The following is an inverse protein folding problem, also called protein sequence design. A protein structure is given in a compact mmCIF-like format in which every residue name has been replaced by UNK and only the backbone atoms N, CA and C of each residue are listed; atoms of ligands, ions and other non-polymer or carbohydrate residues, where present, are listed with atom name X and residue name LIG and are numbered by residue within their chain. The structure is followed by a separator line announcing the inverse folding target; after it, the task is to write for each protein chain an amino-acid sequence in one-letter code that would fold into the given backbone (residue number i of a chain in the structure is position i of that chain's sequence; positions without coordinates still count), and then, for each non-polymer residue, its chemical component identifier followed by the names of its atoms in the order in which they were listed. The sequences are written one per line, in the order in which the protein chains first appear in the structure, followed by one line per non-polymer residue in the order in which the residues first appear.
data_IF_449450922184
#
_entry.id   IF_449450922184
#
_cell.length_a   1.000
_cell.length_b   1.000
_cell.length_c   1.000
_cell.angle_alpha   90.00
_cell.angle_beta   90.00
_cell.angle_gamma   90.00
#
_symmetry.space_group_name_H-M   'P 1'
#
loop_
_entity.id
_entity.type
_entity.pdbx_description
1 polymer ?
2 non-polymer ?
3 water ?
#
# COMPACT_ATOMS: atom_id res chain seq x y z
N UNK A 9 1.11 21.80 9.10
CA UNK A 9 1.91 22.37 7.97
C UNK A 9 1.50 21.74 6.64
N UNK A 10 1.88 22.35 5.52
CA UNK A 10 1.56 21.84 4.19
C UNK A 10 2.73 21.15 3.45
N UNK A 11 3.96 21.55 3.75
CA UNK A 11 5.14 20.79 3.30
C UNK A 11 5.23 19.41 3.97
N UNK A 12 4.14 18.90 4.53
CA UNK A 12 4.11 17.49 4.86
C UNK A 12 3.12 16.84 3.91
N UNK A 13 3.57 15.78 3.25
CA UNK A 13 2.74 15.16 2.25
C UNK A 13 1.44 14.65 2.85
N UNK A 14 0.33 14.80 2.14
CA UNK A 14 -0.90 14.15 2.49
C UNK A 14 -0.85 12.63 2.30
N UNK A 15 -0.29 12.18 1.18
CA UNK A 15 -0.27 10.70 0.89
C UNK A 15 1.13 10.23 0.61
N UNK A 16 1.60 9.28 1.41
CA UNK A 16 2.92 8.67 1.18
C UNK A 16 2.74 7.22 0.87
N UNK A 17 3.36 6.75 -0.22
CA UNK A 17 3.26 5.33 -0.64
C UNK A 17 4.62 4.69 -0.68
N UNK A 18 4.66 3.39 -0.34
CA UNK A 18 5.91 2.70 -0.17
C UNK A 18 5.91 1.40 -0.97
N UNK A 19 6.93 1.24 -1.81
CA UNK A 19 7.20 -0.03 -2.49
C UNK A 19 8.30 -0.70 -1.66
N UNK A 20 7.98 -1.85 -1.10
CA UNK A 20 8.89 -2.61 -0.31
C UNK A 20 9.60 -3.63 -1.24
N UNK A 21 10.85 -3.94 -0.96
CA UNK A 21 11.66 -4.72 -1.85
C UNK A 21 12.96 -4.96 -1.07
N UNK A 22 13.73 -5.95 -1.51
CA UNK A 22 15.00 -6.28 -0.89
C UNK A 22 14.96 -7.42 0.13
N UNK A 23 13.84 -8.11 0.30
CA UNK A 23 13.75 -9.16 1.35
C UNK A 23 14.63 -10.39 1.05
N UNK A 24 14.54 -10.89 -0.16
CA UNK A 24 15.44 -11.96 -0.61
C UNK A 24 16.91 -11.57 -0.54
N UNK A 25 17.28 -10.48 -1.18
CA UNK A 25 18.65 -10.00 -1.10
C UNK A 25 19.14 -9.92 0.35
N UNK A 26 18.28 -9.46 1.25
CA UNK A 26 18.69 -9.24 2.64
C UNK A 26 18.87 -10.61 3.31
N UNK A 27 17.99 -11.53 3.01
CA UNK A 27 18.04 -12.86 3.57
C UNK A 27 19.35 -13.51 3.16
N UNK A 28 19.54 -13.58 1.86
CA UNK A 28 20.80 -13.98 1.24
C UNK A 28 22.01 -13.44 1.97
N UNK A 29 22.08 -12.14 2.20
CA UNK A 29 23.30 -11.54 2.74
C UNK A 29 23.51 -11.89 4.18
N UNK A 30 22.44 -12.26 4.86
CA UNK A 30 22.50 -12.62 6.25
C UNK A 30 22.51 -14.14 6.49
N UNK A 31 22.71 -14.93 5.44
CA UNK A 31 22.60 -16.38 5.55
C UNK A 31 21.33 -16.78 6.24
N UNK A 32 20.20 -16.39 5.69
CA UNK A 32 18.92 -16.61 6.35
C UNK A 32 17.83 -16.92 5.30
N UNK A 33 16.70 -17.42 5.74
CA UNK A 33 15.65 -17.76 4.81
C UNK A 33 14.87 -16.49 4.42
N UNK A 34 14.40 -16.48 3.17
CA UNK A 34 13.44 -15.50 2.65
C UNK A 34 12.21 -15.31 3.55
N UNK A 35 11.74 -16.39 4.17
CA UNK A 35 10.61 -16.28 5.09
C UNK A 35 10.99 -15.41 6.26
N UNK A 36 12.22 -15.50 6.72
CA UNK A 36 12.64 -14.65 7.82
C UNK A 36 12.91 -13.25 7.30
N UNK A 37 13.38 -13.11 6.06
CA UNK A 37 13.50 -11.78 5.46
C UNK A 37 12.17 -11.06 5.43
N UNK A 38 11.16 -11.72 4.85
CA UNK A 38 9.82 -11.20 4.85
C UNK A 38 9.24 -10.86 6.22
N UNK A 39 9.45 -11.72 7.21
CA UNK A 39 8.88 -11.51 8.56
C UNK A 39 9.49 -10.30 9.25
N UNK A 40 10.79 -10.12 9.08
CA UNK A 40 11.43 -8.95 9.66
C UNK A 40 11.00 -7.65 8.91
N UNK A 41 10.80 -7.77 7.61
CA UNK A 41 10.25 -6.65 6.85
C UNK A 41 8.94 -6.23 7.43
N UNK A 42 8.04 -7.17 7.59
CA UNK A 42 6.67 -6.87 7.97
C UNK A 42 6.65 -6.31 9.40
N UNK A 43 7.60 -6.74 10.24
CA UNK A 43 7.67 -6.26 11.61
C UNK A 43 8.00 -4.79 11.69
N UNK A 44 8.72 -4.29 10.69
CA UNK A 44 8.99 -2.84 10.56
C UNK A 44 7.76 -2.00 10.35
N UNK A 45 6.68 -2.59 9.81
CA UNK A 45 5.58 -1.78 9.34
C UNK A 45 4.92 -0.95 10.43
N UNK A 46 4.74 -1.55 11.61
CA UNK A 46 3.96 -0.85 12.63
C UNK A 46 4.65 0.44 13.07
N UNK A 47 5.98 0.44 13.14
CA UNK A 47 6.72 1.60 13.54
C UNK A 47 6.69 2.65 12.43
N UNK A 48 6.67 2.16 11.20
CA UNK A 48 6.58 3.05 10.03
C UNK A 48 5.22 3.70 10.09
N UNK A 49 4.18 2.91 10.34
CA UNK A 49 2.85 3.48 10.37
C UNK A 49 2.72 4.49 11.54
N UNK A 50 3.16 4.13 12.75
CA UNK A 50 2.97 5.06 13.89
C UNK A 50 3.68 6.33 13.59
N UNK A 51 4.88 6.22 13.01
CA UNK A 51 5.69 7.42 12.72
C UNK A 51 5.02 8.34 11.69
N UNK A 52 4.55 7.76 10.61
CA UNK A 52 3.78 8.53 9.62
C UNK A 52 2.60 9.24 10.31
N UNK A 53 1.92 8.49 11.18
CA UNK A 53 0.82 9.09 11.94
C UNK A 53 1.31 10.24 12.80
N UNK A 54 2.40 10.01 13.52
CA UNK A 54 2.96 11.10 14.32
C UNK A 54 3.34 12.31 13.50
N UNK A 55 3.81 12.11 12.29
CA UNK A 55 4.23 13.23 11.43
C UNK A 55 3.05 13.94 10.81
N UNK A 56 1.83 13.45 10.99
CA UNK A 56 0.70 14.19 10.44
C UNK A 56 0.40 13.88 8.97
N UNK A 57 0.97 12.80 8.44
CA UNK A 57 0.61 12.28 7.13
C UNK A 57 -0.84 11.76 7.23
N UNK A 58 -1.68 12.03 6.26
CA UNK A 58 -3.08 11.65 6.30
C UNK A 58 -3.30 10.29 5.75
N UNK A 59 -2.40 9.87 4.85
CA UNK A 59 -2.53 8.51 4.23
C UNK A 59 -1.19 7.91 3.95
N UNK A 60 -1.03 6.69 4.41
CA UNK A 60 0.13 5.89 4.13
C UNK A 60 -0.31 4.61 3.49
N UNK A 61 0.29 4.31 2.32
CA UNK A 61 0.02 3.08 1.61
C UNK A 61 1.24 2.22 1.58
N UNK A 62 1.06 0.93 1.95
CA UNK A 62 2.13 -0.02 1.81
C UNK A 62 1.73 -1.08 0.81
N UNK A 63 2.60 -1.27 -0.17
CA UNK A 63 2.33 -2.19 -1.28
C UNK A 63 2.89 -3.50 -0.91
N UNK A 64 1.99 -4.41 -0.55
CA UNK A 64 2.34 -5.71 0.04
C UNK A 64 2.45 -6.82 -0.99
N UNK A 65 1.74 -6.69 -2.09
CA UNK A 65 1.68 -7.80 -3.01
C UNK A 65 1.08 -7.43 -4.32
N UNK A 66 1.83 -7.72 -5.37
CA UNK A 66 1.38 -7.46 -6.71
C UNK A 66 0.71 -8.70 -7.28
N UNK A 67 -0.04 -8.56 -8.38
CA UNK A 67 -0.62 -9.77 -9.02
C UNK A 67 0.44 -10.63 -9.71
N UNK A 68 1.59 -10.03 -10.05
CA UNK A 68 2.73 -10.77 -10.58
C UNK A 68 3.41 -11.59 -9.51
N UNK A 69 3.47 -11.05 -8.29
CA UNK A 69 4.03 -11.79 -7.14
C UNK A 69 3.39 -13.16 -6.94
N UNK A 70 2.14 -13.33 -7.36
CA UNK A 70 1.55 -14.68 -7.47
C UNK A 70 2.33 -15.69 -8.33
N UNK A 71 3.35 -15.24 -9.07
CA UNK A 71 4.23 -16.09 -9.87
C UNK A 71 5.38 -16.73 -9.12
N UNK A 72 5.69 -16.22 -7.92
CA UNK A 72 6.74 -16.79 -7.01
C UNK A 72 6.31 -18.19 -6.60
N UNK A 73 7.10 -18.90 -5.81
CA UNK A 73 6.68 -20.26 -5.44
C UNK A 73 5.46 -20.19 -4.57
N UNK A 74 4.65 -21.24 -4.63
CA UNK A 74 3.52 -21.37 -3.74
C UNK A 74 3.89 -21.38 -2.27
N UNK A 75 4.98 -22.02 -1.88
CA UNK A 75 5.40 -21.94 -0.48
C UNK A 75 5.63 -20.48 -0.08
N UNK A 76 6.37 -19.71 -0.89
CA UNK A 76 6.72 -18.31 -0.59
C UNK A 76 5.46 -17.44 -0.42
N UNK A 77 4.55 -17.58 -1.36
CA UNK A 77 3.33 -16.81 -1.32
C UNK A 77 2.47 -17.16 -0.11
N UNK A 78 2.34 -18.45 0.19
CA UNK A 78 1.51 -18.93 1.31
C UNK A 78 2.14 -18.44 2.59
N UNK A 79 3.45 -18.55 2.71
CA UNK A 79 4.07 -17.96 3.90
C UNK A 79 3.71 -16.47 4.05
N UNK A 80 3.82 -15.70 2.94
CA UNK A 80 3.50 -14.28 2.96
C UNK A 80 2.07 -14.01 3.38
N UNK A 81 1.12 -14.77 2.84
CA UNK A 81 -0.27 -14.53 3.17
C UNK A 81 -0.48 -14.72 4.69
N UNK A 82 0.26 -15.66 5.26
CA UNK A 82 0.18 -15.98 6.69
C UNK A 82 0.75 -14.86 7.55
N UNK A 83 1.93 -14.40 7.15
CA UNK A 83 2.59 -13.26 7.79
C UNK A 83 1.68 -12.05 7.74
N UNK A 84 0.96 -11.87 6.61
CA UNK A 84 0.04 -10.74 6.51
C UNK A 84 -1.18 -10.86 7.45
N UNK A 85 -1.72 -12.07 7.54
CA UNK A 85 -2.77 -12.36 8.49
C UNK A 85 -2.26 -12.11 9.94
N UNK A 86 -1.07 -12.58 10.27
CA UNK A 86 -0.55 -12.29 11.62
C UNK A 86 -0.47 -10.78 11.85
N UNK A 87 -0.04 -10.04 10.83
CA UNK A 87 0.10 -8.58 10.94
C UNK A 87 -1.24 -7.91 11.20
N UNK A 88 -2.26 -8.32 10.46
CA UNK A 88 -3.58 -7.75 10.62
C UNK A 88 -4.24 -8.09 11.97
N UNK A 89 -4.00 -9.31 12.46
CA UNK A 89 -4.61 -9.77 13.73
C UNK A 89 -3.87 -9.23 14.94
N UNK A 90 -2.57 -9.05 14.80
CA UNK A 90 -1.75 -8.55 15.86
C UNK A 90 -1.57 -7.01 15.77
N UNK A 91 -0.65 -6.56 14.91
CA UNK A 91 -0.23 -5.16 14.88
C UNK A 91 -1.30 -4.20 14.44
N UNK A 92 -2.08 -4.56 13.43
CA UNK A 92 -3.08 -3.61 13.02
C UNK A 92 -4.13 -3.37 14.10
N UNK A 93 -4.54 -4.44 14.79
CA UNK A 93 -5.46 -4.35 15.92
C UNK A 93 -4.98 -3.28 16.90
N UNK A 94 -3.72 -3.37 17.28
CA UNK A 94 -3.14 -2.41 18.19
C UNK A 94 -3.15 -0.99 17.63
N UNK A 95 -2.72 -0.82 16.38
CA UNK A 95 -2.76 0.46 15.75
C UNK A 95 -4.17 1.07 15.70
N UNK A 96 -5.15 0.31 15.25
CA UNK A 96 -6.46 0.90 15.11
C UNK A 96 -7.16 1.20 16.48
N UNK A 97 -6.87 0.41 17.52
CA UNK A 97 -7.45 0.62 18.88
C UNK A 97 -6.67 1.58 19.76
N UNK A 98 -5.44 1.95 19.37
CA UNK A 98 -4.61 2.88 20.15
C UNK A 98 -5.13 4.31 20.02
N UNK A 99 -4.42 5.27 20.63
CA UNK A 99 -4.85 6.68 20.49
C UNK A 99 -4.53 7.27 19.13
N UNK A 100 -3.70 6.61 18.32
CA UNK A 100 -3.56 7.00 16.91
C UNK A 100 -4.83 6.77 16.08
N UNK A 101 -5.70 5.87 16.53
CA UNK A 101 -7.03 5.82 15.93
C UNK A 101 -6.95 5.69 14.39
N UNK A 102 -6.08 4.81 13.94
CA UNK A 102 -5.82 4.68 12.52
C UNK A 102 -6.98 4.01 11.89
N UNK A 103 -7.37 4.50 10.70
CA UNK A 103 -8.34 3.78 9.90
C UNK A 103 -7.63 2.84 8.85
N UNK A 104 -8.12 1.59 8.75
CA UNK A 104 -7.51 0.58 7.92
C UNK A 104 -8.38 0.24 6.73
N UNK A 105 -7.81 0.28 5.52
CA UNK A 105 -8.41 -0.35 4.36
C UNK A 105 -7.38 -1.16 3.60
N UNK A 106 -7.88 -2.13 2.85
CA UNK A 106 -7.06 -2.84 1.90
C UNK A 106 -7.63 -2.58 0.53
N UNK A 107 -6.75 -2.50 -0.46
CA UNK A 107 -7.16 -2.39 -1.88
C UNK A 107 -6.40 -3.45 -2.68
N UNK A 108 -6.96 -3.80 -3.81
CA UNK A 108 -6.43 -4.85 -4.63
C UNK A 108 -7.52 -5.86 -4.95
N UNK A 109 -7.16 -6.95 -5.60
CA UNK A 109 -8.14 -7.98 -5.98
C UNK A 109 -8.26 -9.00 -4.82
N UNK A 110 -9.17 -8.74 -3.90
CA UNK A 110 -9.24 -9.51 -2.64
C UNK A 110 -9.67 -10.95 -2.81
N UNK A 111 -10.51 -11.19 -3.81
CA UNK A 111 -11.00 -12.52 -4.08
C UNK A 111 -9.88 -13.43 -4.56
N UNK A 112 -8.69 -12.91 -4.84
CA UNK A 112 -7.56 -13.77 -5.15
C UNK A 112 -6.85 -14.19 -3.89
N UNK A 113 -7.24 -13.66 -2.74
CA UNK A 113 -6.51 -14.03 -1.52
C UNK A 113 -7.20 -15.21 -0.81
N UNK A 114 -6.45 -15.99 0.00
CA UNK A 114 -7.18 -16.99 0.82
C UNK A 114 -8.22 -16.35 1.69
N UNK A 115 -9.24 -17.13 2.00
CA UNK A 115 -10.38 -16.66 2.74
C UNK A 115 -9.94 -16.27 4.15
N UNK A 116 -8.97 -16.95 4.73
CA UNK A 116 -8.48 -16.47 6.02
C UNK A 116 -7.90 -15.03 5.97
N UNK A 117 -7.23 -14.67 4.87
CA UNK A 117 -6.69 -13.32 4.73
C UNK A 117 -7.80 -12.37 4.43
N UNK A 118 -8.77 -12.77 3.60
CA UNK A 118 -9.91 -11.85 3.37
C UNK A 118 -10.65 -11.49 4.64
N UNK A 119 -10.69 -12.43 5.59
CA UNK A 119 -11.47 -12.23 6.80
C UNK A 119 -10.72 -11.38 7.81
N UNK A 120 -9.40 -11.58 7.90
CA UNK A 120 -8.56 -10.68 8.71
C UNK A 120 -8.64 -9.26 8.17
N UNK A 121 -8.76 -9.14 6.86
CA UNK A 121 -8.89 -7.85 6.24
C UNK A 121 -10.19 -7.18 6.64
N UNK A 122 -11.34 -7.79 6.33
CA UNK A 122 -12.60 -7.14 6.65
C UNK A 122 -12.83 -6.98 8.18
N UNK A 123 -12.24 -7.86 8.98
CA UNK A 123 -12.27 -7.63 10.41
C UNK A 123 -11.57 -6.30 10.79
N UNK A 124 -10.36 -6.08 10.30
CA UNK A 124 -9.63 -4.84 10.63
C UNK A 124 -10.30 -3.62 10.01
N UNK A 125 -10.97 -3.80 8.90
CA UNK A 125 -11.68 -2.67 8.31
C UNK A 125 -12.90 -2.34 9.16
N UNK A 126 -13.57 -3.38 9.67
CA UNK A 126 -14.77 -3.17 10.50
C UNK A 126 -14.41 -2.52 11.83
N UNK A 127 -13.39 -3.06 12.47
CA UNK A 127 -12.86 -2.51 13.70
C UNK A 127 -12.45 -1.03 13.65
N UNK A 128 -11.98 -0.55 12.51
CA UNK A 128 -11.41 0.80 12.40
C UNK A 128 -12.33 1.69 11.56
N UNK A 129 -13.48 1.15 11.15
CA UNK A 129 -14.30 1.82 10.13
C UNK A 129 -14.68 3.27 10.42
N UNK A 130 -14.80 3.62 11.70
CA UNK A 130 -15.20 4.96 12.08
C UNK A 130 -14.07 5.71 12.82
N UNK A 131 -12.84 5.19 12.79
CA UNK A 131 -11.71 5.93 13.35
C UNK A 131 -11.46 7.18 12.56
N UNK A 132 -10.79 8.13 13.18
CA UNK A 132 -10.61 9.44 12.58
C UNK A 132 -9.16 9.77 12.36
N UNK A 133 -8.24 8.87 12.71
CA UNK A 133 -6.80 9.16 12.59
C UNK A 133 -6.32 8.87 11.16
N UNK A 134 -5.01 8.79 10.99
CA UNK A 134 -4.40 8.57 9.71
C UNK A 134 -5.01 7.34 9.03
N UNK A 135 -5.27 7.46 7.74
CA UNK A 135 -5.65 6.31 6.89
C UNK A 135 -4.37 5.50 6.54
N UNK A 136 -4.43 4.19 6.77
CA UNK A 136 -3.43 3.24 6.37
C UNK A 136 -4.06 2.27 5.39
N UNK A 137 -3.56 2.27 4.14
CA UNK A 137 -3.98 1.36 3.09
C UNK A 137 -2.91 0.30 2.85
N UNK A 138 -3.33 -0.97 2.90
CA UNK A 138 -2.49 -2.07 2.52
C UNK A 138 -2.94 -2.50 1.14
N UNK A 139 -2.04 -2.38 0.20
CA UNK A 139 -2.32 -2.69 -1.19
C UNK A 139 -1.84 -4.12 -1.41
N UNK A 140 -2.80 -5.03 -1.57
CA UNK A 140 -2.54 -6.47 -1.63
C UNK A 140 -3.22 -7.04 -2.86
N UNK A 141 -2.45 -7.77 -3.68
CA UNK A 141 -2.91 -8.21 -4.98
C UNK A 141 -3.38 -6.97 -5.74
N UNK A 142 -2.59 -5.90 -5.63
CA UNK A 142 -2.86 -4.65 -6.33
C UNK A 142 -1.84 -4.44 -7.42
N UNK A 143 -2.35 -4.07 -8.56
CA UNK A 143 -1.57 -3.63 -9.68
C UNK A 143 -2.19 -2.45 -10.42
N UNK A 144 -1.34 -1.55 -10.86
CA UNK A 144 -1.78 -0.28 -11.44
C UNK A 144 -2.51 -0.47 -12.74
N UNK A 145 -1.99 -1.36 -13.60
CA UNK A 145 -2.67 -1.65 -14.88
C UNK A 145 -4.02 -2.22 -14.64
N UNK A 146 -4.09 -3.21 -13.77
CA UNK A 146 -5.37 -3.87 -13.41
C UNK A 146 -6.40 -2.90 -12.83
N UNK A 147 -5.95 -1.99 -11.97
CA UNK A 147 -6.83 -0.91 -11.45
C UNK A 147 -7.41 -0.10 -12.58
N UNK A 148 -6.58 0.38 -13.50
CA UNK A 148 -7.08 1.15 -14.59
C UNK A 148 -8.07 0.32 -15.46
N UNK A 149 -7.75 -0.96 -15.71
CA UNK A 149 -8.58 -1.80 -16.55
C UNK A 149 -9.95 -1.98 -15.87
N UNK A 150 -9.91 -2.29 -14.59
CA UNK A 150 -11.16 -2.46 -13.84
C UNK A 150 -11.95 -1.15 -13.80
N UNK A 151 -11.30 -0.01 -13.62
CA UNK A 151 -12.06 1.23 -13.69
C UNK A 151 -12.76 1.35 -15.03
N UNK A 152 -12.06 1.01 -16.10
CA UNK A 152 -12.62 1.20 -17.43
C UNK A 152 -13.79 0.22 -17.67
N UNK A 153 -13.73 -0.94 -17.04
CA UNK A 153 -14.73 -1.95 -17.15
C UNK A 153 -16.00 -1.47 -16.49
N UNK A 154 -15.83 -0.93 -15.29
CA UNK A 154 -16.96 -0.40 -14.54
C UNK A 154 -17.60 0.73 -15.27
N UNK A 155 -16.80 1.65 -15.77
CA UNK A 155 -17.37 2.78 -16.52
C UNK A 155 -18.14 2.27 -17.76
N UNK A 156 -17.61 1.23 -18.38
CA UNK A 156 -18.14 0.70 -19.59
C UNK A 156 -19.52 0.07 -19.33
N UNK A 157 -19.64 -0.73 -18.27
CA UNK A 157 -20.90 -1.28 -17.78
C UNK A 157 -21.97 -0.21 -17.56
N UNK A 158 -21.55 0.92 -17.00
CA UNK A 158 -22.47 2.03 -16.75
C UNK A 158 -22.85 2.68 -18.03
N UNK A 159 -21.94 2.67 -19.01
CA UNK A 159 -22.26 3.25 -20.31
C UNK A 159 -23.31 2.38 -20.97
N UNK A 160 -23.15 1.06 -20.86
CA UNK A 160 -24.05 0.13 -21.51
C UNK A 160 -25.45 0.17 -20.86
N UNK A 161 -25.55 0.40 -19.56
CA UNK A 161 -26.84 0.61 -18.90
C UNK A 161 -27.35 2.08 -18.95
N UNK A 162 -26.89 2.94 -19.85
CA UNK A 162 -27.42 4.31 -19.99
C UNK A 162 -27.13 5.33 -18.89
N UNK A 163 -26.53 4.86 -17.81
CA UNK A 163 -26.13 5.68 -16.66
C UNK A 163 -25.09 6.76 -16.96
N UNK A 164 -24.25 6.53 -17.99
CA UNK A 164 -23.17 7.44 -18.36
C UNK A 164 -23.06 7.46 -19.88
N UNK A 165 -22.73 8.61 -20.46
CA UNK A 165 -22.48 8.72 -21.90
C UNK A 165 -20.94 8.83 -22.11
N UNK A 166 -20.41 8.31 -23.24
CA UNK A 166 -18.98 8.39 -23.50
C UNK A 166 -18.30 9.74 -23.22
N UNK A 167 -18.90 10.84 -23.64
CA UNK A 167 -18.31 12.16 -23.40
C UNK A 167 -18.47 12.69 -22.00
N UNK A 168 -19.13 11.96 -21.12
CA UNK A 168 -19.10 12.29 -19.71
C UNK A 168 -17.85 11.78 -19.01
N UNK A 169 -17.01 11.03 -19.72
CA UNK A 169 -15.84 10.44 -19.09
C UNK A 169 -14.73 11.50 -19.04
N UNK A 170 -14.31 11.85 -17.83
CA UNK A 170 -13.22 12.79 -17.66
C UNK A 170 -12.36 12.23 -16.57
N UNK A 171 -11.26 12.92 -16.22
CA UNK A 171 -10.36 12.46 -15.11
C UNK A 171 -11.09 12.15 -13.86
N UNK A 172 -11.94 13.10 -13.49
CA UNK A 172 -12.64 12.99 -12.22
C UNK A 172 -13.52 11.75 -12.21
N UNK A 173 -14.22 11.51 -13.30
CA UNK A 173 -15.04 10.33 -13.34
C UNK A 173 -14.21 9.08 -13.35
N UNK A 174 -13.15 9.10 -14.14
CA UNK A 174 -12.23 7.96 -14.12
C UNK A 174 -11.66 7.68 -12.73
N UNK A 175 -11.35 8.73 -12.02
CA UNK A 175 -10.77 8.64 -10.68
C UNK A 175 -11.73 8.00 -9.67
N UNK A 176 -13.03 8.20 -9.87
CA UNK A 176 -14.04 7.63 -8.96
C UNK A 176 -14.26 6.14 -9.11
N UNK A 177 -13.72 5.54 -10.18
CA UNK A 177 -13.82 4.06 -10.33
C UNK A 177 -12.57 3.28 -10.10
N UNK A 178 -11.53 3.97 -9.66
CA UNK A 178 -10.29 3.32 -9.29
C UNK A 178 -10.39 2.76 -7.88
N UNK A 179 -9.57 1.78 -7.57
CA UNK A 179 -9.53 1.23 -6.24
C UNK A 179 -9.14 2.23 -5.16
N UNK A 180 -8.52 3.33 -5.57
CA UNK A 180 -8.20 4.37 -4.63
C UNK A 180 -9.37 5.32 -4.37
N UNK A 181 -10.56 5.02 -4.91
CA UNK A 181 -11.70 5.88 -4.70
C UNK A 181 -12.12 5.89 -3.23
N UNK A 182 -11.56 5.00 -2.40
CA UNK A 182 -11.76 5.11 -0.96
C UNK A 182 -11.05 6.30 -0.24
N UNK A 183 -10.30 7.15 -0.95
CA UNK A 183 -9.60 8.24 -0.31
C UNK A 183 -9.83 9.45 -1.06
N UNK A 184 -9.75 10.56 -0.36
CA UNK A 184 -9.68 11.82 -1.09
C UNK A 184 -8.25 12.26 -1.45
N UNK A 185 -7.25 11.48 -1.06
CA UNK A 185 -5.86 11.71 -1.43
C UNK A 185 -5.31 10.56 -2.31
N UNK A 186 -6.03 10.21 -3.40
CA UNK A 186 -5.62 8.99 -4.15
C UNK A 186 -4.22 9.06 -4.71
N UNK A 187 -3.82 10.25 -5.06
CA UNK A 187 -2.55 10.45 -5.66
C UNK A 187 -1.42 10.68 -4.60
N UNK A 188 -0.48 9.76 -4.49
CA UNK A 188 0.59 10.06 -3.54
C UNK A 188 1.40 11.29 -3.84
N UNK A 189 1.74 12.02 -2.79
CA UNK A 189 2.63 13.17 -2.96
C UNK A 189 4.04 12.68 -3.06
N UNK A 190 4.30 11.57 -2.39
CA UNK A 190 5.68 11.03 -2.25
C UNK A 190 5.63 9.52 -2.38
N UNK A 191 6.48 8.92 -3.21
CA UNK A 191 6.51 7.50 -3.40
C UNK A 191 7.90 7.08 -3.03
N UNK A 192 8.01 6.16 -2.07
CA UNK A 192 9.28 5.68 -1.60
C UNK A 192 9.50 4.26 -2.14
N UNK A 193 10.69 3.94 -2.62
CA UNK A 193 10.92 2.55 -3.02
C UNK A 193 12.25 2.09 -2.45
N UNK A 194 12.22 1.07 -1.59
CA UNK A 194 13.41 0.50 -0.98
C UNK A 194 14.10 -0.44 -1.98
N UNK A 195 15.40 -0.67 -1.76
CA UNK A 195 16.21 -1.70 -2.37
C UNK A 195 16.89 -1.26 -3.64
N UNK A 196 16.81 -0.01 -3.98
CA UNK A 196 17.69 0.39 -5.08
C UNK A 196 17.10 0.44 -6.48
N UNK A 197 16.03 -0.31 -6.78
CA UNK A 197 15.54 -0.39 -8.16
C UNK A 197 14.80 0.90 -8.45
N UNK A 198 14.93 1.39 -9.67
CA UNK A 198 14.25 2.64 -10.08
C UNK A 198 13.21 2.32 -11.13
N UNK A 199 12.08 1.82 -10.67
CA UNK A 199 10.95 1.54 -11.50
C UNK A 199 9.76 1.28 -10.61
N UNK A 200 8.59 1.17 -11.23
CA UNK A 200 7.33 1.04 -10.50
C UNK A 200 6.82 -0.39 -10.31
N UNK A 201 7.29 -1.30 -11.16
CA UNK A 201 6.90 -2.70 -11.15
C UNK A 201 5.39 -2.90 -11.11
N UNK A 202 4.66 -2.07 -11.83
CA UNK A 202 3.21 -2.20 -11.90
C UNK A 202 2.43 -1.88 -10.59
N UNK A 203 2.99 -0.97 -9.81
CA UNK A 203 2.24 -0.32 -8.70
C UNK A 203 1.31 0.70 -9.32
N UNK A 204 0.94 1.74 -8.58
CA UNK A 204 0.12 2.79 -9.10
C UNK A 204 0.68 3.30 -10.40
N UNK A 205 -0.23 3.64 -11.30
CA UNK A 205 0.15 4.32 -12.55
C UNK A 205 -0.64 5.61 -12.75
N UNK A 206 -1.96 5.48 -12.85
CA UNK A 206 -2.84 6.63 -12.93
C UNK A 206 -2.54 7.67 -11.78
N UNK A 207 -2.29 7.15 -10.61
CA UNK A 207 -2.12 7.95 -9.40
C UNK A 207 -0.82 8.71 -9.31
N UNK A 208 0.08 8.55 -10.29
CA UNK A 208 1.45 9.10 -10.10
C UNK A 208 1.97 10.29 -10.97
N UNK A 209 1.09 11.06 -11.61
CA UNK A 209 1.59 12.02 -12.56
C UNK A 209 2.48 13.09 -11.99
N UNK A 210 2.27 13.48 -10.73
CA UNK A 210 3.09 14.50 -10.08
C UNK A 210 3.75 14.07 -8.82
N UNK A 211 3.63 12.81 -8.46
CA UNK A 211 4.27 12.37 -7.25
C UNK A 211 5.82 12.42 -7.32
N UNK A 212 6.42 12.82 -6.22
CA UNK A 212 7.88 12.81 -6.10
C UNK A 212 8.33 11.38 -5.80
N UNK A 213 9.32 10.92 -6.53
CA UNK A 213 9.91 9.66 -6.26
C UNK A 213 11.15 9.76 -5.37
N UNK A 214 11.32 8.82 -4.43
CA UNK A 214 12.50 8.73 -3.58
C UNK A 214 12.95 7.29 -3.56
N UNK A 215 14.18 7.06 -4.02
CA UNK A 215 14.79 5.73 -4.13
C UNK A 215 15.90 5.62 -3.09
N UNK A 216 15.89 4.59 -2.22
CA UNK A 216 16.96 4.33 -1.29
C UNK A 216 17.53 2.97 -1.67
N UNK A 217 18.85 2.77 -1.60
CA UNK A 217 19.43 1.43 -1.62
C UNK A 217 19.07 0.49 -0.43
N UNK A 218 18.68 1.04 0.71
CA UNK A 218 18.28 0.23 1.84
C UNK A 218 17.34 -0.87 1.51
N UNK A 219 17.73 -2.08 1.90
CA UNK A 219 16.88 -3.25 1.80
C UNK A 219 15.78 -3.13 2.81
N UNK A 220 14.57 -3.54 2.45
CA UNK A 220 13.45 -3.17 3.30
C UNK A 220 13.51 -3.74 4.72
N UNK A 221 14.05 -4.96 4.92
CA UNK A 221 14.08 -5.39 6.30
C UNK A 221 14.90 -4.45 7.18
N UNK A 222 15.84 -3.67 6.63
CA UNK A 222 16.60 -2.69 7.42
C UNK A 222 15.92 -1.33 7.46
N UNK A 223 14.72 -1.21 6.89
CA UNK A 223 14.09 0.10 6.66
C UNK A 223 13.31 0.47 7.91
N UNK A 224 13.66 1.60 8.54
CA UNK A 224 13.00 2.04 9.76
C UNK A 224 12.43 3.44 9.68
N UNK A 225 12.02 3.89 10.84
CA UNK A 225 11.48 5.21 11.04
C UNK A 225 12.42 6.30 10.54
N UNK A 226 13.74 6.13 10.73
CA UNK A 226 14.72 7.12 10.23
C UNK A 226 14.66 7.26 8.68
N UNK A 227 14.50 6.12 8.02
CA UNK A 227 14.42 6.11 6.57
C UNK A 227 13.16 6.80 6.09
N UNK A 228 12.09 6.73 6.86
CA UNK A 228 10.91 7.48 6.48
C UNK A 228 11.20 8.97 6.66
N UNK A 229 11.88 9.27 7.75
CA UNK A 229 12.29 10.63 8.04
C UNK A 229 13.21 11.20 6.90
N UNK A 230 14.11 10.37 6.41
CA UNK A 230 14.99 10.77 5.31
C UNK A 230 14.20 11.02 4.05
N UNK A 231 13.27 10.13 3.71
CA UNK A 231 12.38 10.40 2.59
C UNK A 231 11.62 11.73 2.73
N UNK A 232 11.09 12.00 3.91
CA UNK A 232 10.38 13.27 4.12
C UNK A 232 11.29 14.51 3.98
N UNK A 233 12.53 14.45 4.45
CA UNK A 233 13.46 15.58 4.34
C UNK A 233 13.85 15.80 2.87
N UNK A 234 14.10 14.73 2.11
CA UNK A 234 14.20 14.85 0.65
C UNK A 234 12.98 15.56 0.08
N UNK A 235 11.79 15.15 0.50
CA UNK A 235 10.57 15.72 -0.10
C UNK A 235 10.50 17.23 0.19
N UNK A 236 10.88 17.61 1.40
CA UNK A 236 10.82 19.02 1.77
C UNK A 236 11.82 19.86 0.98
N UNK A 237 13.02 19.35 0.73
CA UNK A 237 13.95 20.02 -0.17
C UNK A 237 13.52 20.20 -1.64
N UNK A 238 12.44 19.61 -2.10
CA UNK A 238 12.12 19.71 -3.53
C UNK A 238 11.20 20.87 -3.95
#
# INVERSE_FOLDING_TARGET
LAGAETEIDEVTPNHVAIIIDGHRKWAKSRGVTVQEGHQTGVNNWKHIISRASQLGIKLLTIWALSPQNFNRSKMEVDFLMRIYEDFLRSDVKELVTSQQDIQFSAIGDKSRLPEYLQDAISYAEGLSQANKGMHFILAVAYGGREDIVEAARKIAAKVEHGILRPDDIDEATFEQHLMTNITKFPSPDLLIRAAGEQRLSNFFLWQLPFTEFYFTPKLFPDFGEADLLDALASYRCRYRGFGERKGIHEASAWSHPQFEK
#
